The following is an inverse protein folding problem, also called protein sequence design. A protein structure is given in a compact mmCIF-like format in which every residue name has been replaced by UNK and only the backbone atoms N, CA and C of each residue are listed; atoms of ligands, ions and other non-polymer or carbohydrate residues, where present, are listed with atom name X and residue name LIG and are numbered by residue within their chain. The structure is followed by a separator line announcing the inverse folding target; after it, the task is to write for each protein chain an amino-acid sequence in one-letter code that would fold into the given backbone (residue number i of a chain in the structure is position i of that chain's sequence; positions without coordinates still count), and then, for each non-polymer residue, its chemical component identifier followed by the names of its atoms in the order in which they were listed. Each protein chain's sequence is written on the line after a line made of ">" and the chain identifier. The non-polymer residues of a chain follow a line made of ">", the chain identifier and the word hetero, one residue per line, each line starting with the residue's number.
data_IF_135168599505
#
_entry.id   IF_135168599505
#
_cell.length_a   1.000
_cell.length_b   1.000
_cell.length_c   1.000
_cell.angle_alpha   90.00
_cell.angle_beta   90.00
_cell.angle_gamma   90.00
#
_symmetry.space_group_name_H-M   'P 1'
#
loop_
_entity.id
_entity.type
_entity.pdbx_description
1 polymer ?
#
# COMPACT_ATOMS: atom_id res chain seq x y z
N UNK A 1 19.16 36.12 -25.78
CA UNK A 1 17.71 34.79 -25.35
C UNK A 1 17.90 33.92 -26.73
N UNK A 2 18.17 32.86 -25.90
CA UNK A 2 18.50 31.94 -27.13
C UNK A 2 17.70 30.77 -26.04
N UNK A 3 17.28 29.24 -27.44
CA UNK A 3 16.34 28.64 -26.35
C UNK A 3 17.25 26.90 -26.49
N UNK A 4 17.90 26.74 -25.13
CA UNK A 4 18.92 25.83 -24.67
C UNK A 4 17.85 24.57 -24.52
N UNK A 5 18.34 23.44 -24.66
CA UNK A 5 17.96 22.28 -24.58
C UNK A 5 18.44 21.71 -23.10
N UNK A 6 17.90 21.80 -21.89
CA UNK A 6 18.24 21.70 -20.46
C UNK A 6 17.89 20.43 -20.12
N UNK A 7 16.08 20.00 -20.11
CA UNK A 7 16.14 18.55 -19.71
C UNK A 7 16.02 17.59 -20.66
N UNK A 8 16.16 16.56 -20.22
CA UNK A 8 17.16 15.52 -21.59
C UNK A 8 15.53 14.09 -21.72
N UNK A 9 15.59 14.17 -22.43
CA UNK A 9 14.22 13.24 -22.87
C UNK A 9 14.32 11.91 -21.58
N UNK A 10 15.18 11.90 -20.78
CA UNK A 10 14.81 10.40 -20.07
C UNK A 10 14.58 11.27 -18.97
N UNK A 11 15.22 12.52 -18.20
CA UNK A 11 14.55 13.39 -17.53
C UNK A 11 13.36 13.07 -17.21
N UNK A 12 12.56 13.95 -18.33
CA UNK A 12 11.39 13.90 -19.04
C UNK A 12 10.39 12.82 -18.54
N UNK A 13 10.58 11.77 -19.36
CA UNK A 13 10.44 10.38 -18.94
C UNK A 13 10.44 9.92 -17.81
N UNK A 14 11.13 9.97 -16.96
CA UNK A 14 11.38 10.03 -15.18
C UNK A 14 10.31 10.92 -14.97
N UNK A 15 10.32 11.89 -15.29
CA UNK A 15 9.80 12.70 -14.24
C UNK A 15 7.81 12.34 -14.60
N UNK A 16 7.58 12.13 -15.44
CA UNK A 16 5.89 12.07 -16.11
C UNK A 16 5.68 10.44 -15.42
N UNK A 17 6.70 9.74 -15.65
CA UNK A 17 6.69 8.19 -15.17
C UNK A 17 6.14 8.09 -13.68
N UNK A 18 6.51 9.00 -12.69
CA UNK A 18 7.18 9.00 -11.66
C UNK A 18 5.64 10.23 -10.89
N UNK A 19 5.88 11.16 -11.38
CA UNK A 19 4.42 11.52 -11.36
C UNK A 19 3.35 10.78 -11.60
N UNK A 20 2.93 10.17 -12.82
CA UNK A 20 1.50 8.81 -12.75
C UNK A 20 2.08 8.02 -11.94
N UNK A 21 2.84 7.37 -11.39
CA UNK A 21 3.06 6.15 -10.54
C UNK A 21 2.43 6.55 -8.98
N UNK A 22 3.24 8.01 -8.99
CA UNK A 22 2.76 7.94 -7.23
C UNK A 22 1.36 8.45 -7.48
N UNK A 23 0.64 8.91 -8.88
CA UNK A 23 -1.21 9.25 -8.69
C UNK A 23 -1.83 7.86 -8.33
N UNK A 24 -1.05 6.62 -9.13
CA UNK A 24 -1.63 5.52 -9.15
C UNK A 24 -1.61 5.06 -7.66
N UNK A 25 -0.55 5.01 -6.67
CA UNK A 25 -0.13 4.72 -5.83
C UNK A 25 -1.70 4.81 -5.08
N UNK A 26 -1.43 6.71 -5.01
CA UNK A 26 -2.85 6.70 -4.22
C UNK A 26 -4.14 6.48 -4.55
N UNK A 27 -4.76 6.20 -5.74
CA UNK A 27 -5.72 6.01 -6.33
C UNK A 27 -5.98 4.34 -5.99
N UNK A 28 -5.00 3.88 -5.89
CA UNK A 28 -4.52 1.93 -5.52
C UNK A 28 -4.45 1.91 -4.31
N UNK A 29 -4.44 2.85 -3.25
CA UNK A 29 -4.78 2.77 -2.14
C UNK A 29 -5.59 1.89 -0.75
N UNK A 30 -6.82 1.83 -1.66
CA UNK A 30 -8.08 0.87 -0.87
C UNK A 30 -7.36 -0.68 -0.79
N UNK A 31 -7.80 -1.63 -0.32
CA UNK A 31 -7.80 -2.84 0.47
C UNK A 31 -7.99 -3.77 -0.45
N UNK A 32 -9.04 -3.78 -1.49
CA UNK A 32 -9.17 -4.30 -2.95
C UNK A 32 -8.17 -4.38 -3.82
N UNK A 33 -7.53 -2.90 -4.07
CA UNK A 33 -6.48 -3.21 -4.69
C UNK A 33 -4.98 -3.34 -4.40
N UNK A 34 -4.50 -3.80 -2.85
CA UNK A 34 -3.78 -3.41 -2.11
C UNK A 34 -2.46 -4.18 -2.70
N UNK A 35 -2.55 -5.56 -3.77
CA UNK A 35 -1.63 -5.95 -4.17
C UNK A 35 -1.02 -5.33 -5.60
N UNK A 36 -1.43 -4.62 -6.59
CA UNK A 36 -1.72 -3.31 -7.29
C UNK A 36 -0.70 -2.60 -6.61
N UNK A 37 -1.35 -1.51 -5.78
CA UNK A 37 -0.66 -0.96 -4.73
C UNK A 37 0.90 -1.20 -4.51
N UNK A 38 0.98 -2.59 -3.80
CA UNK A 38 2.50 -2.94 -3.43
C UNK A 38 3.14 -2.90 -4.75
N UNK A 39 2.77 -3.47 -5.92
CA UNK A 39 3.37 -3.49 -7.13
C UNK A 39 3.87 -1.55 -7.49
N UNK A 40 3.05 -1.08 -7.68
CA UNK A 40 3.11 0.53 -8.17
C UNK A 40 4.07 0.61 -6.72
N UNK A 41 4.55 0.56 -6.03
CA UNK A 41 5.06 1.17 -4.97
C UNK A 41 6.76 0.90 -5.02
N UNK A 42 6.42 -0.72 -5.62
CA UNK A 42 8.57 -1.04 -6.31
C UNK A 42 8.70 -0.42 -7.29
N UNK A 43 7.28 -0.50 -8.15
CA UNK A 43 7.71 0.53 -9.90
C UNK A 43 8.51 1.77 -9.22
N UNK A 44 7.87 2.49 -8.26
CA UNK A 44 8.36 3.94 -8.15
C UNK A 44 9.79 3.77 -7.30
N UNK A 45 10.11 2.96 -6.37
CA UNK A 45 11.40 2.43 -6.01
C UNK A 45 12.49 2.35 -7.12
N UNK A 46 11.99 1.42 -8.62
CA UNK A 46 12.74 1.63 -9.52
C UNK A 46 12.87 2.70 -10.63
N UNK A 47 11.80 3.75 -10.16
CA UNK A 47 11.84 5.26 -10.74
C UNK A 47 12.92 5.79 -10.42
N UNK A 48 13.01 6.24 -8.44
CA UNK A 48 13.76 6.76 -7.45
C UNK A 48 15.05 6.31 -7.81
N UNK A 49 15.66 5.00 -8.07
CA UNK A 49 16.84 4.43 -7.83
C UNK A 49 17.53 5.35 -9.24
N UNK A 50 17.20 5.19 -10.50
CA UNK A 50 17.08 5.60 -11.46
C UNK A 50 17.14 6.85 -11.75
N UNK A 51 16.78 7.42 -11.10
CA UNK A 51 17.04 9.23 -11.08
C UNK A 51 18.12 9.50 -10.00
N UNK A 52 18.35 9.00 -9.20
CA UNK A 52 19.97 8.58 -7.84
C UNK A 52 20.95 8.11 -8.70
N UNK A 53 20.75 7.15 -9.40
CA UNK A 53 22.17 7.13 -10.50
C UNK A 53 22.21 8.20 -11.58
N UNK A 54 21.09 8.25 -12.01
CA UNK A 54 20.93 9.66 -12.63
C UNK A 54 21.59 10.49 -12.52
N UNK A 55 21.52 10.90 -11.09
CA UNK A 55 22.14 12.14 -10.03
C UNK A 55 23.24 12.30 -9.91
N UNK A 56 24.04 10.94 -10.13
CA UNK A 56 25.40 11.11 -10.46
C UNK A 56 26.21 11.69 -11.70
N UNK A 57 25.68 10.43 -12.89
CA UNK A 57 26.44 10.87 -13.77
C UNK A 57 25.59 10.90 -15.29
N UNK A 58 24.60 11.64 -14.75
CA UNK A 58 23.62 11.85 -16.01
C UNK A 58 24.36 13.41 -16.14
N UNK A 59 23.44 14.01 -17.56
CA UNK A 59 23.88 15.07 -18.05
C UNK A 59 23.67 16.48 -17.08
N UNK A 60 24.76 17.19 -17.47
CA UNK A 60 24.32 18.69 -16.67
C UNK A 60 22.99 19.59 -15.94
N UNK A 61 22.43 19.85 -15.02
CA UNK A 61 21.70 20.02 -14.58
C UNK A 61 20.69 18.77 -13.87
N UNK A 62 20.73 17.46 -14.23
CA UNK A 62 20.51 16.38 -13.44
C UNK A 62 21.36 15.85 -12.17
N UNK A 63 22.37 16.27 -12.27
CA UNK A 63 23.80 16.13 -11.40
C UNK A 63 23.14 16.76 -10.01
N UNK A 64 23.09 15.86 -8.76
CA UNK A 64 23.07 16.28 -7.63
C UNK A 64 24.17 17.67 -7.30
N UNK A 65 25.56 17.40 -7.73
CA UNK A 65 26.04 18.35 -7.26
C UNK A 65 26.14 19.74 -8.22
N UNK A 66 24.74 19.90 -9.40
CA UNK A 66 24.89 20.83 -9.58
C UNK A 66 23.49 22.14 -9.15
N UNK A 67 22.83 21.17 -7.93
CA UNK A 67 22.04 21.66 -7.20
C UNK A 67 22.75 23.10 -6.31
N UNK A 68 21.84 23.84 -6.69
CA UNK A 68 22.50 25.19 -5.37
C UNK A 68 21.94 24.97 -3.93
N UNK A 69 22.21 23.66 -3.62
CA UNK A 69 22.11 23.73 -2.31
C UNK A 69 23.80 24.47 -1.34
N UNK A 70 22.76 24.96 -0.37
CA UNK A 70 23.95 25.77 0.63
C UNK A 70 22.93 26.95 1.39
N UNK A 71 22.81 27.32 2.30
CA UNK A 71 22.79 28.78 3.13
C UNK A 71 22.62 30.09 2.39
N UNK A 72 23.76 30.07 2.00
CA UNK A 72 24.43 31.40 0.91
C UNK A 72 23.47 31.22 -0.14
N UNK A 73 22.87 30.18 -1.01
CA UNK A 73 21.99 30.09 -2.45
C UNK A 73 20.53 30.07 -2.08
N UNK A 74 20.37 29.39 -0.82
CA UNK A 74 18.94 29.82 -0.21
C UNK A 74 18.97 31.44 -0.04
N UNK A 75 19.06 32.32 0.92
CA UNK A 75 19.65 33.56 1.20
C UNK A 75 19.59 34.54 0.04
N UNK A 76 20.48 34.40 -1.22
CA UNK A 76 20.41 34.81 -2.34
C UNK A 76 19.52 34.75 -2.75
N UNK A 77 18.71 33.35 -3.21
CA UNK A 77 17.09 33.32 -3.90
C UNK A 77 16.42 33.80 -2.82
N UNK A 78 16.12 33.95 -1.89
CA UNK A 78 15.42 34.44 -0.99
C UNK A 78 15.17 36.13 -1.36
N UNK A 79 16.60 36.62 -1.44
CA UNK A 79 16.24 38.12 -1.79
C UNK A 79 15.84 38.80 -3.04
N UNK A 80 16.29 37.78 -4.23
CA UNK A 80 15.76 38.05 -5.58
C UNK A 80 15.03 37.19 -5.93
N UNK A 81 13.57 36.89 -5.04
CA UNK A 81 12.36 35.35 -5.85
C UNK A 81 11.71 36.64 -6.55
N UNK A 82 11.63 38.00 -6.29
CA UNK A 82 10.61 38.88 -7.00
C UNK A 82 11.28 39.40 -8.03
N UNK A 83 12.47 39.06 -8.69
CA UNK A 83 13.50 39.43 -9.87
C UNK A 83 12.80 39.01 -10.94
N UNK A 84 12.23 39.25 -12.27
CA UNK A 84 12.31 38.65 -13.02
C UNK A 84 13.61 37.51 -13.92
N UNK A 85 14.28 38.23 -13.64
CA UNK A 85 15.66 37.36 -14.41
C UNK A 85 16.11 36.43 -12.90
N UNK A 86 16.02 35.13 -13.42
CA UNK A 86 16.88 34.50 -12.57
C UNK A 86 17.75 34.16 -12.94
N UNK A 87 18.72 33.71 -11.66
CA UNK A 87 20.32 33.32 -12.20
C UNK A 87 20.08 31.82 -11.78
N UNK A 88 19.20 31.05 -12.00
CA UNK A 88 19.03 29.20 -11.70
C UNK A 88 18.60 28.99 -13.11
N UNK A 89 19.11 28.36 -13.85
CA UNK A 89 18.68 27.60 -15.37
C UNK A 89 18.19 26.86 -14.58
N UNK A 90 18.95 25.96 -14.09
CA UNK A 90 18.17 24.43 -13.79
C UNK A 90 17.64 24.10 -12.74
N UNK A 91 17.92 23.83 -11.58
CA UNK A 91 16.96 24.02 -9.98
C UNK A 91 17.21 25.25 -9.18
N UNK A 92 16.15 26.15 -8.54
CA UNK A 92 16.73 27.14 -7.81
C UNK A 92 16.88 26.13 -6.16
N UNK A 93 17.26 27.01 -5.23
CA UNK A 93 17.77 26.31 -3.96
C UNK A 93 16.70 25.85 -3.39
N UNK A 94 15.26 26.01 -3.44
CA UNK A 94 14.45 25.70 -2.72
C UNK A 94 13.91 24.35 -3.48
N UNK A 95 13.67 24.72 -4.89
CA UNK A 95 13.49 23.34 -5.30
C UNK A 95 14.02 22.01 -5.22
N UNK A 96 15.57 22.28 -4.92
CA UNK A 96 16.27 21.41 -5.12
C UNK A 96 16.40 20.43 -3.57
N UNK A 97 15.87 21.69 -2.78
CA UNK A 97 15.67 21.00 -1.64
C UNK A 97 13.78 20.03 -1.09
N UNK A 98 13.29 21.00 -2.11
CA UNK A 98 12.20 19.84 -1.89
C UNK A 98 12.07 18.69 -2.89
N UNK A 99 12.94 18.48 -4.14
CA UNK A 99 13.33 17.22 -4.90
C UNK A 99 13.96 16.46 -4.03
N UNK A 100 14.89 16.81 -3.53
CA UNK A 100 15.84 15.97 -2.39
C UNK A 100 14.69 15.08 -1.38
N UNK A 101 14.30 15.78 -0.44
CA UNK A 101 13.02 15.45 0.48
C UNK A 101 12.11 14.79 -0.16
N UNK A 102 11.48 14.52 -1.34
CA UNK A 102 10.64 14.05 -1.91
C UNK A 102 11.24 12.72 -2.26
N UNK A 103 12.58 12.70 -2.79
CA UNK A 103 13.05 11.31 -2.69
C UNK A 103 13.62 10.00 -1.61
N UNK A 104 13.92 11.10 -0.43
CA UNK A 104 14.27 10.48 0.64
C UNK A 104 12.89 10.02 1.14
N UNK A 105 11.82 11.14 1.45
CA UNK A 105 10.45 10.27 1.38
C UNK A 105 9.97 9.43 0.91
N UNK A 106 9.83 9.11 -0.30
CA UNK A 106 9.54 8.38 -1.21
C UNK A 106 9.93 6.96 -1.15
N UNK A 107 11.22 7.00 -0.55
CA UNK A 107 12.35 6.11 -0.21
C UNK A 107 11.51 5.31 0.72
N UNK A 108 11.20 5.96 2.23
CA UNK A 108 10.95 6.04 3.45
C UNK A 108 9.38 5.31 3.08
N UNK A 109 8.55 5.40 2.53
CA UNK A 109 7.04 5.50 2.37
C UNK A 109 7.19 4.03 1.22
N UNK A 110 7.93 3.77 0.31
CA UNK A 110 8.44 2.42 -0.21
C UNK A 110 8.52 1.12 0.97
N UNK A 111 9.70 1.70 1.44
CA UNK A 111 9.78 0.82 2.50
C UNK A 111 9.10 0.51 4.11
N UNK A 112 8.60 1.58 4.48
CA UNK A 112 7.38 1.54 5.60
C UNK A 112 6.18 0.61 4.66
N UNK A 113 5.95 0.99 4.01
CA UNK A 113 4.47 0.45 2.98
C UNK A 113 4.99 -1.36 2.75
N UNK A 114 6.34 -1.80 2.20
CA UNK A 114 6.77 -3.07 2.15
C UNK A 114 6.63 -3.62 3.51
N UNK A 115 7.20 -2.88 4.48
CA UNK A 115 7.43 -4.12 5.87
C UNK A 115 6.01 -3.48 6.64
N UNK A 116 4.92 -2.71 6.43
CA UNK A 116 3.51 -3.61 6.25
C UNK A 116 2.86 -4.21 5.73
N UNK A 117 2.97 -4.65 4.35
CA UNK A 117 2.37 -4.95 3.98
C UNK A 117 2.63 -6.67 4.50
N UNK A 118 4.18 -6.87 5.13
CA UNK A 118 4.63 -8.27 4.97
C UNK A 118 4.27 -8.43 6.67
N UNK A 119 4.05 -7.50 7.69
CA UNK A 119 3.72 -7.47 8.79
C UNK A 119 2.32 -7.73 9.42
N UNK A 120 1.45 -7.09 8.71
CA UNK A 120 0.20 -6.71 8.62
C UNK A 120 -0.75 -7.98 7.83
N UNK A 121 -0.33 -7.85 6.34
CA UNK A 121 -1.12 -8.80 5.36
C UNK A 121 -0.73 -10.10 5.85
N UNK A 122 0.82 -10.04 5.94
CA UNK A 122 1.74 -11.60 6.03
C UNK A 122 2.08 -11.47 4.37
N UNK A 123 2.06 -10.80 3.70
CA UNK A 123 2.32 -10.88 2.03
C UNK A 123 3.62 -10.13 1.81
N UNK A 124 4.49 -10.78 0.53
CA UNK A 124 5.37 -10.17 0.02
C UNK A 124 7.08 -10.27 0.46
N UNK A 125 8.05 -9.84 0.45
CA UNK A 125 9.28 -9.86 0.61
C UNK A 125 9.79 -10.35 2.08
N UNK A 126 8.62 -9.09 3.08
CA UNK A 126 8.52 -9.27 4.60
C UNK A 126 7.57 -10.24 5.42
N UNK A 127 7.10 -10.87 4.31
CA UNK A 127 5.69 -11.53 4.91
C UNK A 127 6.16 -12.47 6.48
N UNK A 128 7.75 -12.85 6.17
CA UNK A 128 8.26 -13.72 7.60
C UNK A 128 8.58 -12.52 9.17
N UNK A 129 8.14 -11.53 8.39
CA UNK A 129 7.85 -10.64 9.98
C UNK A 129 6.94 -10.50 10.71
N UNK A 130 5.71 -10.55 10.11
CA UNK A 130 4.53 -10.95 10.40
C UNK A 130 4.29 -11.92 12.18
N UNK A 131 4.74 -12.98 12.07
CA UNK A 131 5.38 -14.36 13.18
C UNK A 131 5.45 -13.14 14.17
N UNK A 132 6.76 -12.14 14.22
CA UNK A 132 7.44 -11.22 15.27
C UNK A 132 6.69 -9.71 15.76
N UNK A 133 6.11 -9.15 14.36
CA UNK A 133 6.01 -8.20 14.22
C UNK A 133 4.13 -7.59 14.25
N UNK A 134 3.52 -8.70 14.10
CA UNK A 134 1.81 -8.29 13.93
C UNK A 134 1.30 -7.83 14.69
N UNK A 135 1.75 -7.92 16.24
CA UNK A 135 1.42 -6.82 17.29
C UNK A 135 1.64 -5.43 17.27
N UNK A 136 2.41 -5.01 16.04
CA UNK A 136 2.60 -3.69 15.98
C UNK A 136 2.44 -2.99 15.30
N UNK A 137 1.75 -4.25 14.06
CA UNK A 137 0.68 -3.36 12.70
C UNK A 137 0.11 -1.90 12.91
N UNK A 138 -0.36 -1.80 13.70
CA UNK A 138 -1.01 -0.18 14.16
C UNK A 138 0.33 0.90 13.63
N UNK A 139 1.40 0.23 14.53
CA UNK A 139 2.30 1.39 14.78
C UNK A 139 2.33 1.50 13.01
N UNK A 140 3.06 0.09 12.40
CA UNK A 140 3.72 0.35 10.86
C UNK A 140 2.74 1.10 10.12
N UNK A 141 1.13 0.64 10.23
CA UNK A 141 0.32 1.82 9.71
C UNK A 141 0.34 3.08 9.95
N UNK A 142 0.54 3.43 10.35
CA UNK A 142 0.54 4.91 11.24
C UNK A 142 1.81 5.77 10.77
N UNK A 143 3.31 4.78 10.75
CA UNK A 143 4.31 5.58 10.25
C UNK A 143 4.32 5.46 8.81
N UNK A 144 3.32 4.05 8.40
CA UNK A 144 3.42 4.71 6.75
C UNK A 144 2.44 5.43 6.01
N UNK A 145 1.09 5.97 6.78
CA UNK A 145 0.22 7.04 6.54
C UNK A 145 1.30 8.25 6.85
N UNK A 146 1.73 8.63 7.51
CA UNK A 146 2.46 9.77 8.32
C UNK A 146 3.40 9.91 7.29
N UNK A 147 4.43 9.05 6.80
CA UNK A 147 5.13 9.30 5.66
C UNK A 147 4.69 9.83 3.93
N UNK A 148 3.42 8.76 3.89
CA UNK A 148 2.58 9.10 2.72
C UNK A 148 2.05 10.75 2.72
N UNK A 149 1.04 11.10 3.89
CA UNK A 149 0.99 12.56 4.04
C UNK A 149 2.00 13.66 4.03
N UNK A 150 2.99 13.29 4.74
CA UNK A 150 4.47 13.93 4.38
C UNK A 150 4.64 14.18 2.73
N UNK A 151 4.44 12.86 2.03
CA UNK A 151 5.12 13.07 1.00
C UNK A 151 3.60 13.76 -0.03
N UNK A 152 2.44 13.94 0.20
CA UNK A 152 1.61 14.79 -0.28
C UNK A 152 1.74 16.54 -0.01
N UNK A 153 2.35 16.22 0.99
CA UNK A 153 2.58 17.52 1.49
C UNK A 153 3.56 18.71 0.96
N UNK A 154 4.61 17.77 0.46
CA UNK A 154 6.08 18.28 -0.68
C UNK A 154 5.36 18.52 -1.86
N UNK A 155 4.35 17.23 -2.33
CA UNK A 155 4.09 17.54 -3.94
C UNK A 155 3.42 18.55 -4.49
N UNK A 156 2.51 19.00 -2.68
CA UNK A 156 1.30 20.68 -2.83
C UNK A 156 2.82 21.27 -2.58
N UNK A 157 3.75 21.37 -2.13
CA UNK A 157 4.75 22.45 -2.23
C UNK A 157 5.67 22.69 -3.28
N UNK A 158 5.76 21.57 -3.97
CA UNK A 158 6.32 21.37 -5.43
C UNK A 158 5.68 22.15 -6.19
N UNK A 159 4.37 21.88 -6.55
CA UNK A 159 3.32 22.56 -7.15
C UNK A 159 2.68 23.66 -7.32
N UNK A 160 2.99 24.39 -5.35
CA UNK A 160 2.85 25.54 -5.16
C UNK A 160 4.31 26.21 -5.83
N UNK A 161 5.43 26.24 -5.53
CA UNK A 161 6.75 26.63 -6.39
C UNK A 161 6.87 26.69 -7.78
N UNK A 162 5.87 25.63 -8.72
CA UNK A 162 5.44 25.80 -10.04
C UNK A 162 4.75 27.23 -10.02
N UNK A 163 3.57 27.08 -9.77
CA UNK A 163 2.44 28.23 -9.79
C UNK A 163 3.51 29.58 -9.51
N UNK A 164 3.94 29.63 -8.42
CA UNK A 164 4.69 31.06 -8.18
C UNK A 164 5.34 31.28 -9.06
N UNK A 165 6.42 30.17 -9.78
CA UNK A 165 7.53 30.89 -10.71
C UNK A 165 6.82 30.84 -11.98
N UNK A 166 5.73 30.19 -12.25
CA UNK A 166 4.51 30.97 -13.39
C UNK A 166 4.39 31.91 -13.17
N UNK A 167 3.73 32.69 -12.03
CA UNK A 167 3.54 34.04 -12.07
C UNK A 167 4.68 34.79 -12.12
N UNK A 168 5.81 34.99 -11.29
CA UNK A 168 7.05 35.63 -10.90
C UNK A 168 7.61 36.08 -12.43
N UNK A 169 8.12 34.22 -12.71
CA UNK A 169 9.08 34.44 -13.82
C UNK A 169 8.80 33.75 -15.08
N UNK A 170 7.77 34.56 -15.70
CA UNK A 170 6.97 34.25 -17.07
C UNK A 170 7.53 33.71 -18.22
N UNK A 171 8.84 34.40 -18.09
CA UNK A 171 10.14 34.20 -19.24
C UNK A 171 10.84 32.90 -19.19
N UNK A 172 10.79 32.47 -18.30
CA UNK A 172 11.87 31.18 -17.85
C UNK A 172 10.81 30.15 -18.28
N UNK A 173 9.68 29.71 -18.26
CA UNK A 173 8.80 28.82 -19.43
C UNK A 173 9.22 27.33 -18.35
N UNK A 174 9.47 27.40 -17.39
CA UNK A 174 9.62 26.46 -16.31
C UNK A 174 8.68 25.11 -16.50
N UNK A 175 7.67 25.29 -16.59
CA UNK A 175 6.62 24.45 -16.55
C UNK A 175 6.63 23.94 -18.10
N UNK A 176 6.65 24.42 -18.97
CA UNK A 176 6.51 23.94 -20.44
C UNK A 176 8.22 23.51 -20.71
N UNK A 177 9.24 23.75 -19.68
CA UNK A 177 10.28 22.92 -19.82
C UNK A 177 10.30 21.63 -19.65
N UNK A 178 9.65 21.00 -18.67
CA UNK A 178 9.46 19.66 -18.56
C UNK A 178 8.81 18.74 -19.70
N UNK A 179 8.20 19.96 -20.19
CA UNK A 179 7.15 19.08 -21.24
C UNK A 179 8.00 18.74 -22.64
N UNK A 180 9.12 20.15 -23.09
CA UNK A 180 9.74 20.31 -24.14
C UNK A 180 11.00 19.35 -24.31
N UNK A 181 11.56 20.39 -22.65
CA UNK A 181 12.84 19.92 -22.94
C UNK A 181 13.88 21.62 -22.83
N UNK A 182 13.16 22.49 -22.85
CA UNK A 182 13.94 23.65 -23.43
C UNK A 182 13.35 24.97 -22.51
N UNK A 183 14.32 25.45 -22.22
CA UNK A 183 14.65 26.90 -21.51
C UNK A 183 15.16 27.90 -22.05
N UNK A 184 14.50 29.01 -21.83
CA UNK A 184 15.17 30.68 -22.56
C UNK A 184 16.24 31.11 -21.66
N UNK A 185 17.48 30.64 -22.18
CA UNK A 185 18.53 31.53 -21.32
C UNK A 185 19.48 32.63 -22.11
N UNK A 186 20.23 32.86 -21.43
CA UNK A 186 21.12 34.09 -22.39
C UNK A 186 22.57 33.46 -22.94
N UNK A 187 22.47 32.43 -23.23
CA UNK A 187 23.43 31.76 -23.88
C UNK A 187 23.18 30.28 -24.13
N UNK A 188 24.12 29.92 -25.41
CA UNK A 188 23.74 28.64 -25.62
C UNK A 188 24.00 27.70 -24.31
N UNK A 189 23.26 26.83 -23.46
CA UNK A 189 23.57 26.33 -22.26
C UNK A 189 22.99 25.02 -22.69
N UNK A 190 22.80 24.29 -23.89
CA UNK A 190 22.37 23.10 -24.26
C UNK A 190 23.10 21.79 -23.96
N UNK A 191 22.47 20.45 -23.35
CA UNK A 191 23.41 19.44 -22.80
C UNK A 191 22.96 18.88 -23.88
N UNK A 192 24.24 17.67 -24.05
CA UNK A 192 24.01 16.51 -24.77
C UNK A 192 24.19 15.26 -24.24
N UNK A 193 23.38 14.27 -24.40
CA UNK A 193 23.73 12.58 -23.72
C UNK A 193 24.89 12.03 -24.69
N UNK A 194 25.33 11.53 -23.56
CA UNK A 194 26.74 10.54 -24.39
C UNK A 194 26.12 9.12 -24.48
N UNK A 195 26.56 8.27 -25.11
CA UNK A 195 26.23 6.89 -25.40
C UNK A 195 25.86 6.16 -24.29
N UNK A 196 26.78 6.16 -23.09
CA UNK A 196 26.39 5.64 -22.08
C UNK A 196 24.97 5.80 -21.37
N UNK A 197 25.27 6.97 -20.89
CA UNK A 197 23.94 7.91 -20.47
C UNK A 197 22.73 7.07 -21.32
N UNK A 198 22.16 7.34 -22.95
CA UNK A 198 21.21 6.60 -23.81
C UNK A 198 21.38 5.36 -23.05
N UNK A 199 21.97 3.94 -23.02
CA UNK A 199 22.19 3.01 -22.64
C UNK A 199 21.37 2.93 -21.45
N UNK A 200 22.37 3.13 -20.56
CA UNK A 200 21.79 3.27 -19.12
C UNK A 200 20.17 3.20 -18.85
N UNK A 201 19.92 4.67 -19.60
CA UNK A 201 18.37 5.04 -19.49
C UNK A 201 17.81 3.87 -20.54
N UNK A 202 17.99 3.64 -21.55
CA UNK A 202 16.82 2.49 -21.92
C UNK A 202 17.11 1.19 -21.65
N UNK A 203 18.05 0.73 -20.76
CA UNK A 203 18.17 -0.49 -20.00
C UNK A 203 17.22 -0.29 -18.68
N UNK A 204 17.47 0.86 -18.32
CA UNK A 204 16.50 0.97 -17.33
C UNK A 204 15.27 1.02 -17.23
N UNK A 205 14.58 1.52 -18.35
CA UNK A 205 13.54 1.49 -18.98
C UNK A 205 13.15 0.40 -19.73
N UNK A 206 14.19 -0.62 -20.40
CA UNK A 206 13.38 -1.98 -20.46
C UNK A 206 13.21 -2.60 -18.97
N UNK A 207 14.00 -2.43 -18.71
CA UNK A 207 14.31 -3.00 -17.01
C UNK A 207 12.63 -2.64 -16.05
N UNK A 208 12.11 -1.49 -16.26
CA UNK A 208 11.19 -0.90 -15.50
C UNK A 208 10.06 -1.61 -16.38
N UNK A 209 9.42 -1.53 -17.81
CA UNK A 209 8.64 -2.23 -18.52
C UNK A 209 8.65 -3.63 -18.09
N UNK A 210 9.79 -4.43 -18.26
CA UNK A 210 9.75 -5.78 -17.96
C UNK A 210 9.14 -6.03 -16.82
N UNK A 211 9.65 -5.47 -15.41
CA UNK A 211 9.11 -5.95 -13.88
C UNK A 211 7.55 -5.20 -13.86
N UNK A 212 7.19 -4.84 -15.16
CA UNK A 212 5.42 -4.28 -14.76
C UNK A 212 4.87 -5.08 -15.68
N UNK A 213 5.51 -5.69 -16.56
CA UNK A 213 5.09 -7.60 -17.34
C UNK A 213 5.26 -8.29 -16.84
N UNK A 214 5.76 -8.94 -15.54
CA UNK A 214 6.18 -9.78 -14.91
C UNK A 214 5.37 -9.90 -13.53
N UNK A 215 4.60 -8.79 -13.42
CA UNK A 215 3.79 -8.99 -12.19
C UNK A 215 2.14 -9.13 -12.60
N UNK A 216 2.19 -8.78 -14.30
CA UNK A 216 0.93 -8.79 -14.58
C UNK A 216 0.95 -9.97 -15.23
N UNK A 217 1.91 -10.78 -14.88
CA UNK A 217 2.10 -12.73 -15.90
C UNK A 217 1.82 -13.22 -14.64
N UNK A 218 3.19 -12.86 -13.94
CA UNK A 218 2.93 -13.44 -12.49
C UNK A 218 2.63 -12.63 -11.36
N UNK A 219 0.68 -12.83 -11.05
CA UNK A 219 0.34 -11.76 -10.20
C UNK A 219 0.53 -12.71 -8.56
N UNK A 220 0.86 -14.06 -8.66
CA UNK A 220 0.95 -14.53 -6.87
C UNK A 220 2.86 -14.52 -7.26
N UNK A 221 3.90 -13.62 -7.82
CA UNK A 221 5.24 -13.70 -7.48
C UNK A 221 5.08 -13.18 -6.10
N UNK A 222 6.92 -13.66 -5.18
CA UNK A 222 7.09 -13.25 -4.53
C UNK A 222 7.25 -12.07 -4.06
N UNK A 223 6.77 -10.80 -4.44
CA UNK A 223 6.42 -9.81 -3.90
C UNK A 223 4.96 -8.89 -3.74
N UNK A 224 4.14 -10.15 -3.68
CA UNK A 224 2.76 -10.24 -3.59
C UNK A 224 2.34 -11.29 -2.87
N UNK A 225 2.93 -12.41 -3.24
CA UNK A 225 2.82 -13.75 -2.34
C UNK A 225 1.95 -13.80 -0.80
N UNK A 226 1.02 -14.33 -0.26
CA UNK A 226 0.54 -14.33 1.09
C UNK A 226 1.53 -15.29 1.68
N UNK A 227 1.71 -15.95 2.73
CA UNK A 227 2.03 -16.92 3.76
C UNK A 227 0.83 -17.90 4.13
N UNK A 228 -0.38 -17.19 3.88
CA UNK A 228 -1.30 -17.47 4.65
C UNK A 228 -2.17 -18.50 2.86
N UNK A 229 -2.11 -20.09 3.59
CA UNK A 229 -2.51 -21.29 2.99
C UNK A 229 -3.99 -21.67 3.08
N UNK A 230 -4.52 -22.25 2.12
CA UNK A 230 -6.08 -22.83 2.36
C UNK A 230 -5.78 -23.81 3.48
N UNK A 231 -6.56 -23.93 4.15
CA UNK A 231 -6.45 -24.97 5.03
C UNK A 231 -7.72 -25.77 5.59
N UNK A 232 -7.22 -27.19 4.99
CA UNK A 232 -8.46 -28.19 4.88
C UNK A 232 -8.32 -28.34 6.51
N UNK A 233 -9.87 -28.03 7.30
CA UNK A 233 -10.06 -28.25 8.90
C UNK A 233 -10.60 -29.72 9.01
N UNK A 234 -10.82 -30.52 7.61
CA UNK A 234 -11.49 -31.68 7.63
C UNK A 234 -10.73 -32.82 8.13
N UNK A 235 -9.12 -32.55 7.25
CA UNK A 235 -8.23 -33.15 7.45
C UNK A 235 -7.36 -32.89 9.13
N UNK A 236 -7.77 -32.10 9.12
CA UNK A 236 -7.12 -31.34 11.06
C UNK A 236 -8.21 -31.79 12.12
N UNK A 237 -9.56 -32.25 11.44
CA UNK A 237 -10.66 -32.30 12.71
C UNK A 237 -12.40 -32.87 12.32
N UNK A 238 -11.99 -34.01 11.87
CA UNK A 238 -12.96 -34.16 10.95
C UNK A 238 -14.48 -33.90 11.58
N UNK A 239 -14.27 -33.93 13.08
CA UNK A 239 -15.69 -33.85 14.11
C UNK A 239 -15.86 -32.40 14.21
N UNK A 240 -15.28 -31.57 14.03
CA UNK A 240 -15.10 -30.01 14.03
C UNK A 240 -16.23 -29.62 12.68
N UNK A 241 -15.80 -30.20 11.60
CA UNK A 241 -16.00 -29.60 10.45
C UNK A 241 -17.29 -30.44 10.28
N UNK A 242 -17.59 -31.85 10.74
CA UNK A 242 -19.21 -32.41 10.64
C UNK A 242 -19.85 -31.82 11.29
N UNK A 243 -19.95 -31.45 12.41
CA UNK A 243 -20.92 -30.50 13.64
C UNK A 243 -20.87 -29.10 13.18
N UNK A 244 -19.64 -28.44 13.14
CA UNK A 244 -19.75 -27.07 12.90
C UNK A 244 -20.07 -26.67 11.92
N UNK A 245 -20.06 -27.51 10.64
CA UNK A 245 -20.31 -26.80 9.20
C UNK A 245 -22.09 -27.19 8.41
N UNK A 246 -22.65 -28.05 9.37
CA UNK A 246 -23.72 -28.65 9.22
C UNK A 246 -24.77 -27.67 8.83
N UNK A 247 -24.91 -26.72 9.93
CA UNK A 247 -25.89 -25.80 9.99
C UNK A 247 -25.53 -24.59 9.11
N UNK A 248 -24.95 -23.67 9.35
CA UNK A 248 -23.90 -22.90 8.50
C UNK A 248 -22.48 -22.67 8.09
N UNK A 249 -22.06 -21.64 7.51
CA UNK A 249 -21.07 -20.98 6.90
C UNK A 249 -20.00 -21.84 7.84
N UNK A 250 -18.98 -22.73 8.00
CA UNK A 250 -17.40 -22.91 8.76
C UNK A 250 -16.91 -22.23 8.83
N UNK A 251 -17.02 -21.10 10.05
CA UNK A 251 -15.64 -20.56 10.93
C UNK A 251 -14.68 -20.67 11.30
N UNK A 252 -13.59 -20.45 10.77
CA UNK A 252 -12.52 -20.43 11.06
C UNK A 252 -12.35 -20.40 12.48
N UNK A 253 -11.75 -21.03 13.16
CA UNK A 253 -11.26 -20.92 14.74
C UNK A 253 -10.74 -19.33 14.91
N UNK A 254 -10.30 -18.79 14.55
CA UNK A 254 -9.22 -17.30 14.49
C UNK A 254 -10.38 -16.46 14.51
N UNK A 255 -11.01 -16.64 14.35
CA UNK A 255 -11.91 -15.28 14.14
C UNK A 255 -12.91 -14.97 15.24
N UNK A 256 -12.73 -15.41 16.54
CA UNK A 256 -13.14 -15.65 17.73
C UNK A 256 -12.22 -16.17 18.99
N UNK A 257 -11.73 -15.62 20.13
CA UNK A 257 -10.85 -15.75 20.90
C UNK A 257 -11.52 -16.96 21.50
N UNK A 258 -10.32 -17.42 22.78
CA UNK A 258 -10.58 -18.23 23.54
C UNK A 258 -12.12 -18.73 23.97
N UNK A 259 -12.40 -17.63 25.02
CA UNK A 259 -13.12 -16.77 26.03
C UNK A 259 -14.73 -17.58 24.88
N UNK A 260 -14.91 -16.40 23.62
CA UNK A 260 -15.58 -16.76 23.13
C UNK A 260 -16.32 -17.93 22.42
N UNK A 261 -15.38 -18.87 22.32
CA UNK A 261 -15.83 -20.54 21.88
C UNK A 261 -15.81 -21.31 23.09
N UNK A 262 -15.49 -21.20 24.07
CA UNK A 262 -15.74 -21.39 25.75
C UNK A 262 -17.04 -21.19 26.22
N UNK A 263 -18.17 -20.19 25.88
CA UNK A 263 -19.19 -19.46 26.25
C UNK A 263 -19.98 -20.30 25.14
N UNK A 264 -19.66 -20.67 23.91
CA UNK A 264 -20.40 -20.65 22.73
C UNK A 264 -20.65 -22.26 23.00
N UNK A 265 -19.54 -23.18 23.38
CA UNK A 265 -19.24 -24.61 23.21
C UNK A 265 -20.31 -24.99 24.98
N UNK A 266 -20.09 -24.10 25.94
CA UNK A 266 -20.80 -24.17 27.15
C UNK A 266 -21.99 -24.39 27.02
N UNK A 267 -22.67 -23.76 25.82
CA UNK A 267 -24.71 -23.23 26.03
C UNK A 267 -25.24 -23.62 24.49
N UNK A 268 -24.85 -24.69 23.98
CA UNK A 268 -25.16 -25.34 22.47
C UNK A 268 -26.61 -25.68 22.42
N UNK A 269 -27.24 -25.95 23.72
CA UNK A 269 -28.47 -25.79 23.41
C UNK A 269 -29.32 -24.54 23.14
N UNK A 270 -28.68 -23.48 23.62
CA UNK A 270 -28.76 -22.54 23.32
C UNK A 270 -28.33 -21.57 21.87
N UNK A 271 -28.07 -22.15 20.48
CA UNK A 271 -27.05 -21.77 19.95
C UNK A 271 -27.58 -20.98 18.92
N UNK A 272 -27.86 -19.88 18.87
CA UNK A 272 -28.85 -18.99 18.36
C UNK A 272 -30.19 -18.77 18.32
N UNK A 273 -30.53 -19.85 19.07
CA UNK A 273 -32.09 -19.96 18.42
C UNK A 273 -32.25 -21.18 17.55
N UNK A 274 -31.55 -22.29 17.81
CA UNK A 274 -31.58 -23.74 17.38
C UNK A 274 -30.14 -24.50 18.43
N UNK A 275 -31.07 -25.72 18.80
CA UNK A 275 -30.34 -26.71 19.97
C UNK A 275 -28.91 -27.58 18.52
N UNK A 276 -27.92 -27.34 19.30
CA UNK A 276 -26.76 -27.46 18.52
C UNK A 276 -26.03 -28.63 19.77
N UNK A 277 -26.67 -29.12 20.94
CA UNK A 277 -25.87 -29.93 21.64
C UNK A 277 -25.40 -31.24 20.99
N UNK A 278 -23.93 -31.58 21.97
CA UNK A 278 -23.06 -32.44 21.46
C UNK A 278 -23.03 -33.64 22.58
N UNK A 279 -22.77 -34.50 22.48
CA UNK A 279 -22.17 -35.42 23.29
C UNK A 279 -20.70 -34.92 23.96
N UNK A 280 -20.70 -35.19 25.20
CA UNK A 280 -20.08 -34.83 26.02
C UNK A 280 -18.10 -35.08 25.63
N UNK A 281 -18.06 -36.02 24.79
CA UNK A 281 -16.38 -36.17 23.82
C UNK A 281 -16.41 -35.54 22.62
N UNK A 282 -17.35 -35.23 22.08
CA UNK A 282 -17.83 -34.65 20.69
C UNK A 282 -17.35 -33.23 21.30
N UNK A 283 -17.92 -32.69 21.94
CA UNK A 283 -18.09 -31.52 22.76
C UNK A 283 -16.38 -30.85 23.10
N UNK A 284 -16.01 -32.02 23.88
CA UNK A 284 -14.80 -31.37 24.23
C UNK A 284 -13.28 -31.65 23.35
N UNK A 285 -13.50 -32.61 21.96
CA UNK A 285 -12.94 -32.51 21.21
C UNK A 285 -12.65 -31.23 20.20
N UNK A 286 -13.57 -30.70 19.84
CA UNK A 286 -13.88 -29.95 19.36
C UNK A 286 -13.40 -28.32 19.87
N UNK A 287 -13.95 -28.44 21.29
CA UNK A 287 -13.80 -27.36 22.47
C UNK A 287 -12.02 -27.45 21.77
N UNK A 288 -11.09 -28.17 22.34
CA UNK A 288 -9.93 -28.41 22.37
C UNK A 288 -9.50 -27.40 20.96
N UNK A 289 -9.98 -28.12 19.77
CA UNK A 289 -9.38 -27.60 18.25
C UNK A 289 -9.59 -26.23 18.77
N UNK A 290 -10.92 -25.55 19.02
CA UNK A 290 -11.35 -24.21 18.38
C UNK A 290 -10.37 -23.21 19.27
N UNK A 291 -9.71 -24.01 20.42
CA UNK A 291 -8.91 -23.05 21.39
C UNK A 291 -7.54 -23.36 21.43
N UNK A 292 -7.35 -23.99 20.38
CA UNK A 292 -5.90 -24.26 20.07
C UNK A 292 -5.44 -23.64 18.81
N UNK A 293 -6.56 -22.96 18.22
CA UNK A 293 -6.67 -22.58 16.75
C UNK A 293 -7.11 -21.34 17.17
N UNK A 294 -7.75 -20.47 18.19
CA UNK A 294 -7.90 -19.33 18.31
C UNK A 294 -7.33 -17.81 18.17
N UNK A 295 -8.36 -16.97 17.67
CA UNK A 295 -7.78 -15.76 17.42
C UNK A 295 -6.00 -15.40 17.86
N UNK A 296 -6.31 -16.18 19.48
CA UNK A 296 -5.22 -15.41 20.41
C UNK A 296 -3.64 -16.41 19.74
N UNK A 297 -4.26 -17.35 18.88
CA UNK A 297 -2.75 -18.36 18.15
C UNK A 297 -2.66 -17.69 16.62
N UNK A 298 -3.30 -16.95 16.41
CA UNK A 298 -3.04 -16.59 14.74
C UNK A 298 -2.30 -15.06 14.77
N UNK A 299 -1.51 -14.97 13.95
CA UNK A 299 -1.09 -13.96 13.48
C UNK A 299 -1.63 -12.73 12.13
N UNK A 300 -3.05 -13.81 11.97
CA UNK A 300 -3.79 -12.82 10.80
C UNK A 300 -4.25 -11.25 11.31
N UNK A 301 -4.19 -10.18 10.24
CA UNK A 301 -4.50 -8.88 10.41
C UNK A 301 -6.22 -9.04 11.61
N UNK A 302 -7.37 -9.57 11.09
CA UNK A 302 -8.31 -9.96 10.97
C UNK A 302 -8.64 -10.43 12.64
N UNK A 303 -7.70 -11.69 13.03
CA UNK A 303 -7.73 -12.30 14.11
C UNK A 303 -7.08 -11.21 15.42
N UNK A 304 -6.33 -10.68 15.07
CA UNK A 304 -5.46 -9.31 15.70
C UNK A 304 -6.71 -7.91 16.06
N UNK A 305 -7.41 -7.63 15.20
CA UNK A 305 -8.09 -6.65 15.30
C UNK A 305 -9.41 -6.86 15.61
N UNK A 306 -9.99 -8.68 15.52
CA UNK A 306 -11.00 -8.66 16.53
C UNK A 306 -10.92 -8.60 17.79
N UNK A 307 -9.78 -9.37 18.50
CA UNK A 307 -9.34 -9.30 19.74
C UNK A 307 -8.80 -7.89 20.26
N UNK A 308 -8.62 -7.43 19.41
CA UNK A 308 -8.48 -5.53 19.85
C UNK A 308 -10.01 -4.89 20.06
N UNK A 309 -10.66 -5.40 19.27
CA UNK A 309 -11.93 -4.94 19.55
C UNK A 309 -13.78 -5.73 20.50
N UNK A 310 -12.99 -7.21 20.89
CA UNK A 310 -14.23 -7.54 21.53
C UNK A 310 -12.61 -7.30 23.67
N UNK A 311 -12.29 -6.69 23.52
CA UNK A 311 -11.53 -6.44 24.87
C UNK A 311 -12.10 -7.34 25.79
N UNK A 312 -12.78 -6.67 27.10
CA UNK A 312 -12.97 -7.74 27.91
C UNK A 312 -14.47 -8.34 27.77
N UNK A 313 -14.77 -7.91 26.71
CA UNK A 313 -16.55 -8.40 26.52
C UNK A 313 -16.88 -9.94 25.95
N UNK A 314 -17.96 -10.51 26.66
CA UNK A 314 -18.49 -11.12 26.45
C UNK A 314 -19.08 -11.46 24.99
N UNK A 315 -18.59 -11.41 24.05
CA UNK A 315 -19.00 -11.53 22.90
C UNK A 315 -18.72 -12.90 21.80
N UNK A 316 -20.02 -13.39 21.63
CA UNK A 316 -19.84 -14.79 21.08
C UNK A 316 -20.67 -14.68 19.45
N UNK A 317 -20.48 -13.41 19.23
CA UNK A 317 -20.74 -13.28 17.40
C UNK A 317 -20.20 -11.97 17.33
N UNK A 318 -19.09 -12.40 16.25
CA UNK A 318 -18.22 -11.48 15.47
C UNK A 318 -18.73 -10.36 14.62
N UNK A 319 -20.60 -10.47 14.34
CA UNK A 319 -20.81 -9.34 13.60
C UNK A 319 -21.36 -8.60 14.72
N UNK A 320 -21.13 -8.81 16.12
CA UNK A 320 -21.40 -8.05 17.28
C UNK A 320 -20.12 -6.91 17.62
N UNK A 321 -18.97 -7.39 16.92
CA UNK A 321 -17.58 -6.60 17.21
C UNK A 321 -17.89 -4.77 16.96
N UNK A 322 -17.40 -4.47 17.04
CA UNK A 322 -16.77 -2.77 16.53
C UNK A 322 -16.13 -3.16 15.05
N UNK A 323 -15.31 -4.11 15.36
CA UNK A 323 -14.45 -4.01 14.04
C UNK A 323 -15.24 -4.88 12.59
N UNK A 324 -16.05 -5.70 13.34
CA UNK A 324 -16.89 -5.97 12.06
C UNK A 324 -17.94 -4.74 11.11
N UNK A 325 -18.41 -4.27 12.38
CA UNK A 325 -19.06 -3.22 11.79
C UNK A 325 -18.55 -2.06 11.25
N UNK A 326 -17.36 -1.70 11.23
CA UNK A 326 -16.86 -0.75 11.19
C UNK A 326 -16.07 -0.74 10.00
N UNK A 327 -15.73 -2.29 10.00
CA UNK A 327 -15.23 -3.31 8.03
C UNK A 327 -16.61 -2.97 7.20
N UNK A 328 -17.43 -3.52 8.10
CA UNK A 328 -18.87 -3.49 6.96
C UNK A 328 -19.88 -2.32 6.44
N UNK A 329 -19.61 -1.47 7.45
CA UNK A 329 -19.98 0.13 7.57
C UNK A 329 -20.83 0.46 6.15
N UNK A 330 -20.27 0.06 4.79
CA UNK A 330 -20.20 0.96 3.44
C UNK A 330 -21.59 0.17 3.09
N UNK A 331 -21.47 -0.88 3.36
CA UNK A 331 -22.56 -2.12 2.77
C UNK A 331 -24.15 -1.87 2.93
N UNK A 332 -24.94 -1.58 1.86
CA UNK A 332 -26.31 -1.06 1.86
C UNK A 332 -26.87 -2.14 3.04
N UNK A 333 -27.99 -2.01 4.16
CA UNK A 333 -28.33 -2.74 4.71
C UNK A 333 -29.22 -3.64 4.14
N UNK A 334 -29.96 -3.41 3.32
CA UNK A 334 -30.46 -4.33 2.23
C UNK A 334 -30.00 -5.82 1.93
N UNK A 335 -28.83 -5.66 1.14
CA UNK A 335 -28.02 -6.73 1.10
C UNK A 335 -28.21 -7.50 1.67
N UNK A 336 -28.12 -7.64 3.17
CA UNK A 336 -28.55 -8.70 4.02
C UNK A 336 -30.31 -9.77 3.58
N UNK A 337 -30.94 -8.71 3.13
CA UNK A 337 -32.12 -9.12 2.60
C UNK A 337 -32.69 -10.27 0.93
N UNK A 338 -31.25 -9.79 0.80
CA UNK A 338 -31.18 -11.03 -0.66
C UNK A 338 -31.04 -12.03 -0.05
N UNK A 339 -31.85 -13.07 -0.96
CA UNK A 339 -31.89 -14.64 -0.43
C UNK A 339 -30.44 -15.68 -0.49
N UNK A 340 -29.71 -14.79 -1.75
CA UNK A 340 -28.82 -15.89 -1.16
C UNK A 340 -27.83 -15.48 -0.12
N UNK A 341 -28.08 -14.34 0.58
CA UNK A 341 -27.28 -13.71 2.24
C UNK A 341 -27.43 -13.83 2.99
N UNK A 342 -29.04 -13.22 2.87
CA UNK A 342 -30.12 -13.51 4.15
C UNK A 342 -29.67 -13.15 5.14
N UNK A 343 -28.59 -13.05 5.90
CA UNK A 343 -27.88 -12.51 7.04
C UNK A 343 -26.97 -12.05 7.52
N UNK A 344 -26.17 -11.45 8.01
CA UNK A 344 -24.94 -11.08 8.45
C UNK A 344 -24.03 -12.65 8.93
N UNK A 345 -24.72 -13.63 9.16
CA UNK A 345 -23.55 -14.69 9.76
C UNK A 345 -23.79 -15.44 8.11
N UNK A 346 -23.85 -15.27 6.81
CA UNK A 346 -23.22 -15.95 5.77
C UNK A 346 -21.97 -15.52 4.87
N UNK A 347 -20.94 -15.35 6.27
CA UNK A 347 -20.03 -14.57 5.59
C UNK A 347 -19.25 -15.40 4.28
N UNK A 348 -19.63 -16.49 4.28
CA UNK A 348 -19.43 -17.32 2.57
C UNK A 348 -20.05 -16.60 1.11
N UNK A 349 -21.14 -16.06 1.59
CA UNK A 349 -21.68 -14.98 0.27
C UNK A 349 -20.92 -14.10 -0.64
N UNK A 350 -19.98 -13.90 0.83
CA UNK A 350 -18.90 -12.99 -0.14
C UNK A 350 -17.37 -13.27 0.24
N UNK A 351 -17.11 -13.71 1.01
CA UNK A 351 -15.60 -14.85 1.51
C UNK A 351 -15.50 -15.61 1.05
N UNK A 352 -15.74 -16.19 -0.32
CA UNK A 352 -15.76 -17.51 -0.55
C UNK A 352 -14.82 -18.63 0.08
N UNK A 353 -13.17 -18.01 0.02
CA UNK A 353 -12.31 -19.08 1.20
C UNK A 353 -12.59 -18.83 2.15
N UNK A 354 -13.14 -18.36 3.06
CA UNK A 354 -13.74 -18.24 4.74
C UNK A 354 -13.55 -19.48 5.02
N UNK A 355 -14.24 -20.74 4.48
CA UNK A 355 -14.08 -21.96 5.09
C UNK A 355 -12.57 -22.30 4.98
N UNK A 356 -11.93 -22.37 3.90
CA UNK A 356 -10.41 -22.49 4.09
C UNK A 356 -9.36 -21.89 5.05
N UNK A 357 -10.09 -21.06 6.06
CA UNK A 357 -9.06 -20.30 6.88
C UNK A 357 -8.82 -18.68 6.36
N UNK A 358 -8.91 -18.54 4.79
CA UNK A 358 -8.55 -17.07 4.38
C UNK A 358 -9.68 -16.04 3.60
N UNK A 359 -9.77 -15.34 4.50
CA UNK A 359 -10.26 -14.25 4.20
C UNK A 359 -9.91 -12.49 3.46
N UNK A 360 -8.75 -13.06 3.09
CA UNK A 360 -8.03 -12.07 2.31
C UNK A 360 -9.07 -10.86 1.05
N UNK A 361 -9.06 -9.24 1.59
CA UNK A 361 -9.63 -8.68 1.07
C UNK A 361 -9.94 -8.44 -0.67
N UNK A 362 -8.95 -8.88 -1.20
CA UNK A 362 -8.65 -8.75 -2.93
C UNK A 362 -9.58 -10.14 -3.55
N UNK A 363 -9.79 -11.04 -2.31
CA UNK A 363 -10.46 -12.38 -2.72
C UNK A 363 -12.14 -12.03 -2.45
N UNK A 364 -12.83 -10.86 -1.88
CA UNK A 364 -14.06 -10.52 -1.71
C UNK A 364 -14.79 -10.55 -3.08
N UNK A 365 -16.16 -11.53 -2.99
CA UNK A 365 -16.67 -10.80 -4.45
C UNK A 365 -18.09 -10.26 -3.92
N UNK A 366 -18.67 -9.67 -4.62
CA UNK A 366 -19.88 -9.11 -4.32
C UNK A 366 -20.86 -10.37 -5.09
N UNK A 367 -21.91 -10.70 -4.13
CA UNK A 367 -22.85 -11.66 -4.97
C UNK A 367 -23.90 -11.27 -5.54
N UNK A 368 -23.76 -9.93 -5.68
CA UNK A 368 -25.24 -9.95 -6.53
C UNK A 368 -24.42 -9.30 -8.26
N UNK A 369 -23.13 -9.08 -8.51
CA UNK A 369 -22.43 -9.31 -9.69
C UNK A 369 -22.33 -10.26 -10.33
#
# INVERSE_FOLDING_TARGET
>A
MEKSYIWSLPTRVFHALFALFILLAFLSAEDEWLNYHAIIGYAVLILVFYRIFWGFFGPKYSLFKDFPTGKKNVKDFLNHIFEEKQKYVGHNPLASYVMISMFIVTILVVLTGALLFGIQEGKGIFSFLNDSFFKKMDLFEELHEFLSNLLIALIIAHLCGIFADRFLHKKQETLNSIVTGYKITSENESIKLNIYQKMFSLLMFIFFVGFLIFNIYNPKNLLVASKYEAIDYKTQNELFVKECASCHTLYPPFVLPKKSWELIMADLENHFGDDASLDVESNKNILAFLLKNSAENSTMESSFKFLQSIKNQDIIAMSKTTYWEKTHKDLPKEIFDNEKIKSKANCKACHIDIEKGLIEDENIKNPLN
#
